data_IF_179893086378
#
_entry.id   IF_179893086378
#
_cell.length_a   1.000
_cell.length_b   1.000
_cell.length_c   1.000
_cell.angle_alpha   90.00
_cell.angle_beta   90.00
_cell.angle_gamma   90.00
#
_symmetry.space_group_name_H-M   'P 1'
#
loop_
_entity.id
_entity.type
_entity.pdbx_description
1 polymer ?
#
# COMPACT_ATOMS: atom_id res chain seq x y z
N UNK A 1 -11.02 -35.90 3.32
CA UNK A 1 -10.62 -34.54 3.01
C UNK A 1 -9.72 -34.45 2.30
N UNK A 2 -9.86 -33.60 1.01
CA UNK A 2 -8.85 -33.33 0.23
C UNK A 2 -8.51 -32.38 0.50
N UNK A 3 -7.06 -31.40 1.23
CA UNK A 3 -6.49 -29.89 0.93
C UNK A 3 -7.09 -29.39 -0.27
N UNK A 4 -7.72 -28.18 -0.32
CA UNK A 4 -7.83 -27.23 -1.66
C UNK A 4 -6.36 -27.32 -1.94
N UNK A 5 -6.38 -27.19 -3.30
CA UNK A 5 -4.93 -27.28 -4.21
C UNK A 5 -4.10 -26.03 -3.54
N UNK A 6 -4.90 -24.85 -2.88
CA UNK A 6 -4.11 -23.52 -2.56
C UNK A 6 -3.62 -24.11 -1.09
N UNK A 7 -4.26 -24.61 -0.19
CA UNK A 7 -3.55 -24.50 1.02
C UNK A 7 -2.69 -25.81 0.92
N UNK A 8 -2.58 -26.74 0.01
CA UNK A 8 -1.25 -27.76 0.10
C UNK A 8 -0.22 -26.90 -0.73
N UNK A 9 -0.11 -26.11 -1.63
CA UNK A 9 0.85 -25.41 -1.81
C UNK A 9 1.34 -24.39 -0.78
N UNK A 10 0.36 -23.60 -0.02
CA UNK A 10 0.88 -22.95 0.77
C UNK A 10 1.82 -23.55 2.37
N UNK A 11 1.25 -24.80 2.30
CA UNK A 11 2.16 -25.75 3.23
C UNK A 11 3.66 -25.53 2.47
N UNK A 12 3.55 -25.97 1.06
CA UNK A 12 4.91 -26.38 0.97
C UNK A 12 5.61 -25.13 0.67
N UNK A 13 5.17 -23.74 0.36
CA UNK A 13 5.84 -22.10 0.64
C UNK A 13 6.25 -22.31 2.13
N UNK A 14 5.42 -22.53 3.07
CA UNK A 14 5.84 -22.41 4.09
C UNK A 14 7.25 -23.42 4.70
N UNK A 15 7.42 -24.28 4.02
CA UNK A 15 8.41 -25.69 3.82
C UNK A 15 9.38 -24.72 3.50
N UNK A 16 9.26 -24.11 2.30
CA UNK A 16 10.71 -23.50 1.53
C UNK A 16 11.75 -22.14 2.39
N UNK A 17 10.59 -21.65 3.28
CA UNK A 17 10.60 -20.83 3.99
C UNK A 17 11.80 -21.02 5.51
N UNK A 18 11.55 -22.74 5.31
CA UNK A 18 12.33 -23.41 6.73
C UNK A 18 13.76 -23.63 6.07
N UNK A 19 13.71 -23.32 4.99
CA UNK A 19 15.03 -23.91 4.27
C UNK A 19 16.12 -22.46 4.65
N UNK A 20 16.98 -22.41 5.27
CA UNK A 20 18.20 -21.22 5.44
C UNK A 20 18.58 -20.65 4.39
N UNK A 21 18.85 -21.35 2.88
CA UNK A 21 19.51 -21.23 2.02
C UNK A 21 18.93 -20.62 0.99
N UNK A 22 17.18 -20.81 1.14
CA UNK A 22 16.11 -21.02 -0.09
C UNK A 22 16.36 -19.51 -0.49
N UNK A 23 17.01 -18.09 -0.33
CA UNK A 23 17.19 -17.51 -1.09
C UNK A 23 18.42 -17.37 -2.57
N UNK A 24 19.42 -18.35 -2.46
CA UNK A 24 20.38 -19.04 -3.03
C UNK A 24 18.92 -19.75 -4.26
N UNK A 25 18.30 -20.28 -4.16
CA UNK A 25 16.92 -20.61 -5.55
C UNK A 25 16.03 -19.54 -5.41
N UNK A 26 15.36 -18.89 -4.63
CA UNK A 26 14.03 -17.99 -5.35
C UNK A 26 14.17 -16.85 -3.41
N UNK A 27 14.07 -15.79 -3.76
CA UNK A 27 14.41 -14.66 -2.68
C UNK A 27 12.44 -15.03 -1.65
N UNK A 28 12.96 -14.93 -0.22
CA UNK A 28 11.93 -14.86 0.55
C UNK A 28 11.34 -14.09 0.49
N UNK A 29 11.09 -12.94 0.24
CA UNK A 29 9.76 -11.57 -0.17
C UNK A 29 9.36 -11.99 -1.15
N UNK A 30 10.08 -12.96 -1.95
CA UNK A 30 8.35 -13.40 -3.27
C UNK A 30 7.44 -14.52 -2.68
N UNK A 31 8.29 -15.28 -1.93
CA UNK A 31 7.79 -16.61 -1.43
C UNK A 31 6.16 -15.64 -0.03
N UNK A 32 7.04 -14.42 0.40
CA UNK A 32 5.90 -13.82 1.20
C UNK A 32 4.92 -13.30 0.29
N UNK A 33 5.42 -12.65 -0.64
CA UNK A 33 4.56 -12.31 -2.15
C UNK A 33 3.50 -12.97 -1.65
N UNK A 34 3.21 -14.34 -2.46
CA UNK A 34 2.40 -15.27 -2.83
C UNK A 34 1.43 -15.45 -1.54
N UNK A 35 2.16 -15.84 -0.39
CA UNK A 35 1.37 -16.12 0.66
C UNK A 35 0.35 -15.25 1.32
N UNK A 36 1.00 -14.08 1.07
CA UNK A 36 -0.16 -12.44 1.49
C UNK A 36 -0.97 -12.30 0.91
N UNK A 37 -0.61 -12.62 -0.68
CA UNK A 37 -1.41 -12.65 -1.98
C UNK A 37 -2.79 -13.40 -1.56
N UNK A 38 -2.39 -14.86 -1.40
CA UNK A 38 -3.47 -15.76 -1.13
C UNK A 38 -3.84 -15.63 0.01
N UNK A 39 -3.42 -14.60 1.18
CA UNK A 39 -4.12 -14.90 1.98
C UNK A 39 -5.49 -14.07 2.03
N UNK A 40 -5.22 -12.47 0.90
CA UNK A 40 -6.23 -11.21 1.02
C UNK A 40 -7.00 -11.44 -0.19
N UNK A 41 -6.51 -12.48 -1.00
CA UNK A 41 -7.75 -12.85 -1.98
C UNK A 41 -8.94 -13.91 -1.37
N UNK A 42 -8.48 -14.61 -0.45
CA UNK A 42 -9.37 -15.13 0.34
C UNK A 42 -10.23 -14.70 1.31
N UNK A 43 -9.66 -12.82 1.45
CA UNK A 43 -10.71 -12.52 2.29
C UNK A 43 -10.21 -12.39 3.95
N UNK A 44 -8.89 -13.47 3.99
CA UNK A 44 -8.31 -13.92 5.52
C UNK A 44 -7.24 -12.82 5.58
N UNK A 45 -7.81 -11.56 6.25
CA UNK A 45 -6.70 -10.46 5.96
C UNK A 45 -5.88 -10.50 7.40
N UNK A 46 -6.50 -11.61 8.57
CA UNK A 46 -5.61 -11.96 9.94
C UNK A 46 -4.60 -12.75 9.59
N UNK A 47 -4.54 -13.29 8.39
CA UNK A 47 -3.56 -14.42 8.51
C UNK A 47 -2.69 -13.20 7.47
N UNK A 48 -3.06 -12.78 6.11
CA UNK A 48 -2.48 -12.02 5.63
C UNK A 48 -1.44 -10.78 6.21
N UNK A 49 -1.77 -10.42 7.11
CA UNK A 49 -1.04 -9.55 7.75
C UNK A 49 0.01 -10.08 8.78
N UNK A 50 -0.48 -11.02 9.36
CA UNK A 50 0.73 -11.62 10.48
C UNK A 50 1.83 -12.13 9.26
N UNK A 51 1.62 -12.78 8.29
CA UNK A 51 2.66 -13.09 7.22
C UNK A 51 3.46 -11.64 6.74
N UNK A 52 3.18 -10.70 6.67
CA UNK A 52 3.56 -9.66 6.44
C UNK A 52 4.47 -9.06 7.38
N UNK A 53 4.39 -9.11 8.98
CA UNK A 53 4.61 -9.11 9.70
C UNK A 53 6.04 -9.93 10.22
N UNK A 54 5.49 -11.13 10.03
CA UNK A 54 6.20 -12.08 9.76
C UNK A 54 7.90 -11.53 8.58
N UNK A 55 7.35 -11.46 7.29
CA UNK A 55 7.99 -11.24 6.58
C UNK A 55 9.04 -10.22 7.12
N UNK A 56 8.34 -8.92 7.95
CA UNK A 56 9.25 -7.63 8.57
C UNK A 56 10.10 -8.52 9.44
N UNK A 57 9.62 -9.04 10.38
CA UNK A 57 10.84 -9.33 11.49
C UNK A 57 12.10 -10.19 10.86
N UNK A 58 12.00 -11.51 9.27
CA UNK A 58 12.70 -11.72 8.75
C UNK A 58 13.67 -11.47 8.24
N UNK A 59 13.06 -10.22 7.42
CA UNK A 59 14.27 -9.53 6.62
C UNK A 59 13.49 -7.85 6.88
N UNK A 60 14.15 -7.77 7.90
CA UNK A 60 14.23 -6.56 8.18
C UNK A 60 14.73 -5.11 7.56
N UNK A 61 15.49 -5.47 6.47
CA UNK A 61 15.70 -3.92 5.88
C UNK A 61 14.99 -3.68 4.22
N UNK A 62 13.79 -4.84 4.30
CA UNK A 62 13.12 -4.66 2.82
C UNK A 62 11.87 -4.25 3.00
N UNK A 63 11.58 -3.13 2.24
CA UNK A 63 10.32 -2.66 2.56
C UNK A 63 9.12 -3.87 1.49
N UNK A 64 8.02 -3.98 2.25
CA UNK A 64 7.40 -4.97 1.56
C UNK A 64 6.58 -4.42 0.42
N UNK A 65 6.28 -3.23 -0.02
CA UNK A 65 6.09 -2.66 -1.31
C UNK A 65 6.76 -2.85 -2.59
N UNK A 66 7.92 -3.67 -2.17
CA UNK A 66 8.61 -4.11 -3.50
C UNK A 66 8.14 -5.37 -4.02
N UNK A 67 7.34 -6.15 -3.65
CA UNK A 67 6.98 -7.22 -3.42
C UNK A 67 6.19 -7.92 -3.05
N UNK A 68 4.95 -7.17 -2.62
CA UNK A 68 3.36 -7.51 -2.70
C UNK A 68 2.30 -6.06 -3.77
N UNK A 69 1.79 -6.19 -4.43
CA UNK A 69 0.70 -5.37 -5.36
C UNK A 69 0.19 -4.23 -4.04
N UNK A 70 0.55 -3.40 -4.32
CA UNK A 70 0.22 -1.75 -3.59
C UNK A 70 -1.51 -2.14 -3.29
N UNK A 71 -2.65 -2.56 -3.84
CA UNK A 71 -4.00 -3.08 -4.07
C UNK A 71 -3.84 -4.29 -2.50
N UNK A 72 -3.51 -4.88 -2.91
CA UNK A 72 -3.23 -5.97 -1.65
C UNK A 72 -3.10 -5.47 -0.46
N UNK A 73 -1.81 -4.47 -0.36
CA UNK A 73 -1.06 -4.03 0.63
C UNK A 73 -2.75 -2.40 0.88
N UNK A 74 -3.04 -1.93 0.68
CA UNK A 74 -4.51 -1.46 0.59
C UNK A 74 -5.95 -1.74 1.07
N UNK A 75 -6.09 -3.08 0.86
CA UNK A 75 -7.02 -4.16 1.65
C UNK A 75 -6.13 -4.37 2.75
N UNK A 76 -5.22 -5.37 2.97
CA UNK A 76 -5.18 -5.22 3.93
C UNK A 76 -5.08 -4.23 5.24
N UNK A 77 -4.44 -2.90 4.71
CA UNK A 77 -4.71 -1.72 5.15
C UNK A 77 -6.41 -1.59 5.94
N UNK A 78 -6.77 -1.50 5.20
CA UNK A 78 -8.55 -1.34 4.70
C UNK A 78 -9.12 -1.97 5.81
N UNK A 79 -8.76 -3.26 6.18
CA UNK A 79 -9.75 -4.31 6.77
C UNK A 79 -8.83 -4.29 8.14
N UNK A 80 -7.75 -4.19 8.44
CA UNK A 80 -6.80 -4.38 9.67
C UNK A 80 -6.50 -3.29 10.45
N UNK A 81 -6.81 -1.91 9.91
CA UNK A 81 -6.49 -0.50 10.75
C UNK A 81 -5.01 -0.69 10.45
N UNK A 82 -4.05 -1.19 9.89
CA UNK A 82 -2.99 -0.89 9.55
C UNK A 82 -2.53 0.32 8.80
N UNK A 83 -1.55 0.93 9.08
CA UNK A 83 -0.90 2.11 8.05
C UNK A 83 0.29 1.69 7.80
N UNK A 84 0.66 1.03 6.32
CA UNK A 84 1.79 1.05 6.29
C UNK A 84 2.74 1.91 5.39
N UNK A 85 2.98 3.24 6.19
CA UNK A 85 3.77 4.49 5.81
C UNK A 85 4.78 4.18 6.09
N UNK A 86 5.66 4.23 5.05
CA UNK A 86 7.16 4.22 4.29
C UNK A 86 7.68 5.18 5.77
N UNK A 87 7.97 4.96 6.80
CA UNK A 87 8.92 6.14 7.43
C UNK A 87 9.73 4.94 8.28
N UNK A 88 10.90 4.65 7.61
CA UNK A 88 11.99 4.28 8.35
C UNK A 88 12.54 4.55 9.60
N UNK A 89 12.82 3.93 10.98
CA UNK A 89 12.88 4.20 12.18
C UNK A 89 12.40 4.72 13.82
N UNK A 90 12.04 3.49 14.36
CA UNK A 90 11.51 3.71 15.77
C UNK A 90 10.52 2.94 16.37
N UNK A 91 10.67 1.59 16.82
CA UNK A 91 10.14 1.24 18.26
C UNK A 91 8.91 1.99 18.12
N UNK A 92 7.86 0.97 18.24
CA UNK A 92 7.12 0.87 19.47
C UNK A 92 6.07 -0.76 19.17
N UNK A 93 6.47 -1.30 20.42
CA UNK A 93 5.29 -2.14 20.93
C UNK A 93 4.09 -1.60 21.10
N UNK A 94 2.88 -2.50 21.68
CA UNK A 94 1.70 -2.29 22.16
C UNK A 94 0.40 -1.84 21.68
N UNK A 95 -0.72 -2.34 22.16
CA UNK A 95 -1.95 -2.34 21.13
C UNK A 95 -2.25 -1.15 21.99
N UNK A 96 -3.80 -0.50 21.31
CA UNK A 96 -4.04 0.61 21.96
C UNK A 96 -5.31 0.59 20.59
N UNK A 97 -6.77 0.21 21.42
CA UNK A 97 -8.08 0.94 20.95
C UNK A 97 -7.97 2.36 21.13
N UNK A 98 -8.11 3.15 20.14
CA UNK A 98 -9.41 4.08 20.51
C UNK A 98 -9.17 4.89 18.81
N UNK A 99 -10.43 4.78 18.26
CA UNK A 99 -11.79 5.76 17.56
C UNK A 99 -10.87 7.08 17.91
N UNK A 100 -10.40 7.72 16.66
CA UNK A 100 -11.43 9.05 16.57
C UNK A 100 -10.85 9.47 14.75
N UNK A 101 -12.17 9.65 14.28
CA UNK A 101 -12.41 10.20 13.27
C UNK A 101 -11.53 11.77 12.45
N UNK A 102 -10.68 11.45 11.63
CA UNK A 102 -10.41 12.98 11.09
C UNK A 102 -10.65 13.04 9.37
N UNK A 103 -11.73 13.87 9.42
CA UNK A 103 -12.38 14.07 7.71
C UNK A 103 -11.92 15.21 6.68
N UNK A 104 -11.51 14.66 5.90
CA UNK A 104 -11.24 15.69 4.58
C UNK A 104 -12.43 15.59 3.51
N UNK A 105 -13.68 15.73 3.64
CA UNK A 105 -14.03 16.58 3.18
C UNK A 105 -13.41 17.90 2.11
N UNK A 106 -13.18 17.23 0.89
CA UNK A 106 -12.68 17.95 -0.44
C UNK A 106 -13.53 18.96 -0.76
N UNK A 107 -13.43 20.45 0.19
CA UNK A 107 -14.36 21.77 -0.32
C UNK A 107 -13.71 21.85 -2.04
N UNK A 108 -14.85 21.67 -2.69
CA UNK A 108 -14.67 21.84 -4.36
C UNK A 108 -15.14 23.39 -4.36
N UNK A 109 -13.95 24.56 -3.95
CA UNK A 109 -14.43 25.59 -4.81
C UNK A 109 -14.90 25.87 -5.95
N UNK A 110 -15.72 26.33 -6.52
CA UNK A 110 -16.57 26.66 -7.71
C UNK A 110 -16.09 28.04 -7.92
N UNK A 111 -14.85 28.41 -8.79
CA UNK A 111 -15.02 29.75 -9.24
C UNK A 111 -15.58 29.68 -10.00
N UNK A 112 -16.81 31.24 -9.69
CA UNK A 112 -17.48 31.30 -10.33
C UNK A 112 -16.40 32.80 -11.29
N UNK A 113 -15.96 33.01 -12.44
CA UNK A 113 -15.28 33.97 -13.06
C UNK A 113 -16.31 34.41 -14.07
N UNK A 114 -17.38 35.43 -13.62
CA UNK A 114 -17.73 36.43 -14.21
C UNK A 114 -17.29 37.91 -14.15
N UNK A 115 -17.07 38.23 -15.13
CA UNK A 115 -17.43 39.73 -15.12
C UNK A 115 -16.20 39.93 -16.19
N UNK A 116 -16.53 40.65 -17.80
CA UNK A 116 -16.16 41.42 -18.66
C UNK A 116 -15.59 42.81 -17.97
N UNK A 117 -14.50 43.44 -18.06
CA UNK A 117 -14.69 44.62 -18.71
C UNK A 117 -12.65 44.62 -19.17
N UNK A 118 -12.69 44.96 -19.91
CA UNK A 118 -11.38 45.17 -20.55
C UNK A 118 -11.29 46.35 -21.54
N UNK A 119 -11.00 47.38 -21.01
CA UNK A 119 -11.14 49.20 -22.20
C UNK A 119 -10.23 48.94 -23.10
N UNK A 120 -11.00 49.17 -24.56
CA UNK A 120 -10.57 48.84 -25.71
C UNK A 120 -9.27 49.94 -25.87
N UNK A 121 -8.13 50.13 -25.56
CA UNK A 121 -6.92 50.85 -26.45
C UNK A 121 -6.84 51.33 -27.48
N UNK A 122 -7.44 52.32 -28.15
CA UNK A 122 -7.31 52.58 -29.56
C UNK A 122 -5.87 52.64 -29.88
N UNK A 123 -5.00 51.80 -30.82
CA UNK A 123 -4.04 52.19 -31.09
C UNK A 123 -3.94 53.50 -32.28
N UNK A 124 -4.30 54.55 -32.03
CA UNK A 124 -4.31 55.24 -33.47
C UNK A 124 -2.86 55.34 -34.07
N UNK A 125 -2.77 55.36 -35.18
CA UNK A 125 -1.40 55.40 -36.13
C UNK A 125 -0.91 56.63 -36.09
N UNK A 126 0.48 56.92 -36.39
CA UNK A 126 1.11 57.85 -36.45
C UNK A 126 3.08 57.42 -36.24
N UNK A 127 3.61 57.36 -37.16
CA UNK A 127 4.45 58.16 -38.45
C UNK A 127 5.75 58.59 -38.01
N UNK A 128 6.44 58.29 -39.39
CA UNK A 128 7.47 59.08 -39.80
C UNK A 128 8.93 58.29 -38.91
N UNK A 129 10.38 58.29 -38.99
CA UNK A 129 10.91 59.12 -40.36
C UNK A 129 12.17 58.00 -41.08
#
# INVERSE_FOLDING_TARGET
MFATDGEAALHELQTLLSDPNIDTAVRQGDIYAVIVEFYAANNNFKSAINALQEMKSRLPKINPSFYVDPQTLQSIARNTGMNFSTTENGDLDEGGSEDEGNGSEEEVVEEDDDEDDRPQRNFTLNGSA
#
